data_IF_868934663111
#
_entry.id   IF_868934663111
#
_cell.length_a   1.000
_cell.length_b   1.000
_cell.length_c   1.000
_cell.angle_alpha   90.00
_cell.angle_beta   90.00
_cell.angle_gamma   90.00
#
_symmetry.space_group_name_H-M   'P 1'
#
loop_
_entity.id
_entity.type
_entity.pdbx_description
1 polymer ?
#
# COMPACT_ATOMS: atom_id res chain seq x y z
N UNK A 1 -18.91 26.88 0.95
CA UNK A 1 -19.26 25.26 0.49
C UNK A 1 -20.39 24.36 1.58
N UNK A 2 -21.48 23.81 1.23
CA UNK A 2 -21.84 22.84 1.88
C UNK A 2 -21.13 21.70 2.05
N UNK A 3 -21.59 20.83 3.48
CA UNK A 3 -20.93 19.31 3.19
C UNK A 3 -20.82 18.33 2.50
N UNK A 4 -22.39 18.82 1.49
CA UNK A 4 -22.48 18.21 0.76
C UNK A 4 -21.79 18.14 -1.05
N UNK A 5 -21.77 19.76 -1.25
CA UNK A 5 -20.15 19.83 -2.61
C UNK A 5 -19.17 19.99 -1.99
N UNK A 6 -18.86 19.30 -0.86
CA UNK A 6 -17.46 18.66 -0.90
C UNK A 6 -17.25 17.14 -0.47
N UNK A 7 -18.39 16.87 -0.19
CA UNK A 7 -18.47 15.32 -0.38
C UNK A 7 -18.42 14.87 -1.99
N UNK A 8 -19.41 15.23 -2.56
CA UNK A 8 -19.54 15.24 -3.92
C UNK A 8 -17.99 15.53 -4.89
N UNK A 9 -17.90 16.10 -4.57
CA UNK A 9 -16.36 16.79 -5.13
C UNK A 9 -14.99 15.41 -4.85
N UNK A 10 -15.13 15.03 -3.59
CA UNK A 10 -14.20 14.09 -3.02
C UNK A 10 -14.48 12.28 -3.67
N UNK A 11 -15.73 12.23 -4.04
CA UNK A 11 -16.40 11.34 -4.46
C UNK A 11 -16.09 11.05 -5.92
N UNK A 12 -16.07 11.86 -6.80
CA UNK A 12 -16.22 12.23 -7.82
C UNK A 12 -14.91 11.80 -8.50
N UNK A 13 -13.61 12.83 -7.71
CA UNK A 13 -12.43 12.34 -8.31
C UNK A 13 -11.91 10.94 -7.24
N UNK A 14 -12.51 10.20 -6.63
CA UNK A 14 -11.94 9.05 -6.04
C UNK A 14 -12.82 8.05 -7.16
N UNK A 15 -13.71 8.15 -7.79
CA UNK A 15 -14.12 7.39 -9.01
C UNK A 15 -13.31 7.46 -9.97
N UNK A 16 -12.92 8.91 -10.28
CA UNK A 16 -12.08 8.97 -11.56
C UNK A 16 -10.83 8.24 -11.28
N UNK A 17 -9.90 8.20 -9.80
CA UNK A 17 -8.87 7.67 -9.99
C UNK A 17 -9.36 6.12 -9.56
N UNK A 18 -10.19 5.78 -9.14
CA UNK A 18 -10.15 4.09 -9.17
C UNK A 18 -10.14 4.15 -10.85
N UNK A 19 -11.49 4.48 -11.80
CA UNK A 19 -11.35 4.05 -12.84
C UNK A 19 -9.98 4.04 -13.72
N UNK A 20 -9.06 5.27 -13.79
CA UNK A 20 -7.42 5.23 -14.22
C UNK A 20 -7.19 4.10 -13.54
N UNK A 21 -6.60 3.66 -11.88
CA UNK A 21 -6.10 2.68 -11.40
C UNK A 21 -6.53 1.25 -12.53
N UNK A 22 -7.30 0.75 -12.15
CA UNK A 22 -8.38 -0.02 -12.89
C UNK A 22 -8.38 -0.47 -14.27
N UNK A 23 -7.68 0.88 -15.19
CA UNK A 23 -7.62 0.75 -16.85
C UNK A 23 -6.39 0.67 -16.88
N UNK A 24 -5.56 1.24 -15.80
CA UNK A 24 -3.87 1.16 -15.57
C UNK A 24 -3.23 -0.52 -15.61
N UNK A 25 -4.14 -0.76 -14.51
CA UNK A 25 -3.82 -2.15 -14.31
C UNK A 25 -3.94 -2.88 -15.22
N UNK A 26 -5.77 -3.18 -16.11
CA UNK A 26 -5.78 -3.99 -17.17
C UNK A 26 -5.47 -4.13 -18.25
N UNK A 27 -5.33 -3.09 -18.94
CA UNK A 27 -4.29 -2.68 -20.01
C UNK A 27 -2.82 -2.72 -19.90
N UNK A 28 -1.86 -2.39 -18.83
CA UNK A 28 -0.67 -2.54 -18.62
C UNK A 28 -0.13 -3.82 -17.90
N UNK A 29 -0.26 -3.86 -16.78
CA UNK A 29 -0.05 -4.97 -15.53
C UNK A 29 -0.66 -6.29 -15.99
N UNK A 30 -1.96 -6.30 -16.22
CA UNK A 30 -2.71 -7.51 -16.31
C UNK A 30 -2.23 -8.20 -17.84
N UNK A 31 -2.02 -7.71 -18.95
CA UNK A 31 -1.65 -8.33 -19.63
C UNK A 31 -0.08 -8.94 -19.97
N UNK A 32 0.86 -8.26 -19.29
CA UNK A 32 2.25 -7.98 -18.42
C UNK A 32 2.51 -9.66 -17.71
N UNK A 33 1.38 -9.49 -16.72
CA UNK A 33 2.18 -10.28 -15.47
C UNK A 33 1.07 -12.06 -15.53
N UNK A 34 0.07 -11.97 -16.62
CA UNK A 34 -1.39 -12.97 -16.76
C UNK A 34 -1.98 -13.60 -15.46
N UNK A 35 -2.04 -12.55 -14.65
CA UNK A 35 -2.43 -12.73 -13.25
C UNK A 35 -3.94 -12.67 -13.53
N UNK A 36 -4.95 -13.17 -13.36
CA UNK A 36 -6.40 -12.52 -13.79
C UNK A 36 -7.39 -12.76 -12.61
N UNK A 37 -6.37 -12.86 -10.93
CA UNK A 37 -7.16 -12.97 -10.24
C UNK A 37 -7.91 -11.79 -9.81
N UNK A 38 -9.25 -11.11 -9.79
CA UNK A 38 -10.02 -9.95 -9.26
C UNK A 38 -9.53 -9.39 -7.79
N UNK A 39 -9.45 -9.98 -7.14
CA UNK A 39 -8.59 -9.55 -5.43
C UNK A 39 -7.12 -8.76 -5.93
N UNK A 40 -6.45 -9.13 -6.20
CA UNK A 40 -5.14 -8.53 -6.88
C UNK A 40 -5.38 -7.47 -7.68
N UNK A 41 -6.64 -7.17 -8.73
CA UNK A 41 -6.54 -5.82 -9.60
C UNK A 41 -7.45 -4.79 -8.35
N UNK A 42 -8.34 -5.38 -7.73
CA UNK A 42 -8.96 -4.46 -7.17
C UNK A 42 -8.15 -3.98 -5.70
N UNK A 43 -7.45 -5.00 -4.78
CA UNK A 43 -6.52 -4.57 -3.70
C UNK A 43 -5.46 -2.83 -4.51
N UNK A 44 -5.47 -3.72 -6.04
CA UNK A 44 -4.37 -2.94 -6.80
C UNK A 44 -4.90 -1.52 -6.92
N UNK A 45 -6.30 -1.19 -7.21
CA UNK A 45 -6.92 -0.28 -7.76
C UNK A 45 -7.26 0.46 -5.88
N UNK A 46 -7.48 -0.07 -5.37
CA UNK A 46 -7.59 0.45 -3.87
C UNK A 46 -7.11 1.60 -3.46
N UNK A 47 -5.41 1.04 -3.18
CA UNK A 47 -4.17 1.16 -2.56
C UNK A 47 -4.27 2.56 -3.82
N UNK A 48 -4.00 2.65 -4.87
CA UNK A 48 -3.66 3.69 -6.12
C UNK A 48 -4.74 4.96 -5.92
N UNK A 49 -6.04 4.50 -5.77
CA UNK A 49 -7.09 6.02 -5.69
C UNK A 49 -6.96 5.99 -4.00
N UNK A 50 -6.63 5.56 -3.16
CA UNK A 50 -6.43 5.88 -1.25
C UNK A 50 -5.41 7.25 -1.67
N UNK A 51 -3.91 6.42 -2.30
CA UNK A 51 -2.84 7.09 -2.44
C UNK A 51 -2.73 8.42 -3.40
N UNK A 52 -3.43 8.52 -4.33
CA UNK A 52 -4.30 9.71 -4.95
C UNK A 52 -5.23 10.06 -4.34
N UNK A 53 -5.96 10.24 -3.42
CA UNK A 53 -6.88 10.80 -2.63
C UNK A 53 -5.99 11.43 -1.46
N UNK A 54 -4.87 10.87 -1.08
CA UNK A 54 -3.94 11.73 -0.06
C UNK A 54 -3.29 13.01 -0.52
N UNK A 55 -2.89 13.05 -1.84
CA UNK A 55 -2.19 13.71 -2.57
C UNK A 55 -3.07 14.95 -3.08
N UNK A 56 -4.48 14.39 -3.19
CA UNK A 56 -5.39 15.56 -3.87
C UNK A 56 -5.51 16.27 -2.29
N UNK A 57 -5.42 15.75 -1.48
CA UNK A 57 -6.17 16.04 -0.09
C UNK A 57 -5.43 17.60 0.46
N UNK A 58 -3.72 17.32 -0.05
CA UNK A 58 -2.69 18.23 0.19
C UNK A 58 -2.87 19.07 -0.71
N UNK A 59 -3.31 19.01 -1.68
CA UNK A 59 -3.35 20.29 -2.58
C UNK A 59 -4.94 20.87 -2.49
N UNK A 60 -5.69 20.18 -2.07
CA UNK A 60 -7.36 21.05 -1.42
C UNK A 60 -6.76 21.46 -0.16
N UNK A 61 -5.71 21.48 0.50
CA UNK A 61 -5.32 22.06 1.35
C UNK A 61 -4.95 23.26 1.43
N UNK A 62 -3.65 23.07 0.38
CA UNK A 62 -3.28 24.50 -0.45
C UNK A 62 -3.41 25.08 -0.91
N UNK A 63 -4.73 24.90 -1.96
CA UNK A 63 -5.86 25.76 -2.48
C UNK A 63 -6.70 26.18 -1.65
N UNK A 64 -6.95 25.86 -0.36
CA UNK A 64 -8.35 26.20 0.43
C UNK A 64 -9.15 26.09 0.08
N UNK A 65 -9.31 25.04 -0.96
CA UNK A 65 -11.11 24.50 -0.92
C UNK A 65 -11.99 23.78 -0.61
N UNK A 66 -11.66 22.88 0.26
CA UNK A 66 -12.73 22.42 1.09
C UNK A 66 -12.53 23.07 2.64
N UNK A 67 -13.62 22.84 2.92
CA UNK A 67 -14.04 22.80 4.34
C UNK A 67 -12.70 22.63 5.78
N UNK A 68 -12.21 22.89 6.22
CA UNK A 68 -11.22 22.33 7.65
C UNK A 68 -11.73 21.18 7.94
N UNK A 69 -12.93 21.40 8.60
CA UNK A 69 -13.85 19.85 9.24
C UNK A 69 -13.68 18.66 8.24
N UNK A 70 -14.64 19.07 7.09
CA UNK A 70 -14.54 18.34 6.08
C UNK A 70 -13.27 17.15 5.66
N UNK A 71 -12.30 18.47 5.82
CA UNK A 71 -10.82 18.01 5.24
C UNK A 71 -10.09 16.65 6.11
N UNK A 72 -10.46 17.37 7.46
CA UNK A 72 -9.70 16.78 8.72
C UNK A 72 -10.67 15.07 8.62
N UNK A 73 -11.90 15.21 8.44
CA UNK A 73 -12.84 13.73 8.29
C UNK A 73 -12.70 12.82 7.35
N UNK A 74 -12.11 13.44 6.07
CA UNK A 74 -11.22 12.81 4.45
C UNK A 74 -9.91 12.23 5.23
N UNK A 75 -9.46 12.86 5.85
CA UNK A 75 -7.61 12.72 6.13
C UNK A 75 -7.64 11.55 6.81
N UNK A 76 -8.68 11.34 8.08
CA UNK A 76 -8.53 10.38 8.72
C UNK A 76 -9.50 8.95 7.70
N UNK A 77 -10.02 9.14 7.24
CA UNK A 77 -11.12 8.02 6.73
C UNK A 77 -9.66 7.52 5.75
N UNK A 78 -9.29 8.43 4.91
CA UNK A 78 -8.16 7.55 4.33
C UNK A 78 -6.76 7.48 4.48
N UNK A 79 -6.43 7.79 6.17
CA UNK A 79 -4.89 7.52 6.73
C UNK A 79 -5.59 5.91 7.26
N UNK A 80 -6.44 5.72 7.82
CA UNK A 80 -7.52 3.97 8.51
C UNK A 80 -7.40 3.11 7.13
N UNK A 81 -8.02 3.61 6.36
CA UNK A 81 -8.58 2.87 5.08
C UNK A 81 -6.95 2.27 4.73
N UNK A 82 -5.98 3.47 4.13
CA UNK A 82 -4.32 2.93 3.86
C UNK A 82 -3.82 2.17 4.50
N UNK A 83 -3.72 2.35 5.79
CA UNK A 83 -3.05 1.58 7.05
C UNK A 83 -3.76 -0.03 7.04
N UNK A 84 -5.04 -0.09 7.04
CA UNK A 84 -5.92 -0.71 7.08
C UNK A 84 -5.61 -2.36 5.97
N UNK A 85 -5.38 -1.45 4.60
CA UNK A 85 -4.59 -2.41 3.70
C UNK A 85 -3.42 -2.88 3.68
N UNK A 86 -2.35 -1.92 3.86
CA UNK A 86 -1.27 -2.20 3.71
C UNK A 86 -1.18 -3.03 5.16
N UNK A 87 -1.21 -2.84 6.03
CA UNK A 87 -1.04 -3.30 7.30
C UNK A 87 -1.38 -4.90 7.53
N UNK A 88 -2.91 -4.84 7.41
CA UNK A 88 -3.26 -6.37 7.57
C UNK A 88 -3.44 -6.74 6.12
N UNK A 89 -4.29 -6.11 4.70
CA UNK A 89 -5.07 -7.07 3.96
C UNK A 89 -4.35 -7.67 2.85
N UNK A 90 -2.75 -6.88 2.64
CA UNK A 90 -2.06 -7.18 1.53
C UNK A 90 -0.87 -8.47 2.62
N UNK A 91 -1.02 -8.08 3.61
CA UNK A 91 0.23 -9.07 4.13
C UNK A 91 -0.58 -10.43 4.11
N UNK A 92 -1.65 -10.33 4.59
CA UNK A 92 -2.70 -11.44 4.21
C UNK A 92 -2.91 -12.04 2.73
N UNK A 93 -2.89 -11.39 1.93
CA UNK A 93 -3.54 -11.88 1.02
C UNK A 93 -1.94 -12.70 -0.25
N UNK A 94 -1.02 -11.61 0.21
CA UNK A 94 0.63 -12.40 0.15
C UNK A 94 0.80 -13.70 0.80
N UNK A 95 0.60 -14.05 1.89
CA UNK A 95 0.77 -15.26 2.46
C UNK A 95 -0.19 -16.07 1.87
N UNK A 96 -1.58 -16.22 1.51
CA UNK A 96 -2.48 -17.06 1.06
C UNK A 96 -1.55 -17.41 -0.44
N UNK A 97 -1.50 -16.23 -1.30
CA UNK A 97 -1.22 -16.47 -2.35
C UNK A 97 0.48 -17.22 -2.27
N UNK A 98 1.66 -17.05 -1.47
CA UNK A 98 2.44 -18.16 -1.09
C UNK A 98 2.25 -19.36 -1.05
N UNK A 99 1.48 -19.34 0.31
CA UNK A 99 1.11 -20.89 0.38
C UNK A 99 0.61 -21.58 -1.01
N UNK A 100 -0.61 -20.88 -1.42
CA UNK A 100 -1.49 -21.63 -2.69
C UNK A 100 -0.70 -21.90 -3.70
N UNK A 101 0.45 -21.81 -3.67
CA UNK A 101 1.95 -21.62 -4.98
C UNK A 101 2.31 -22.77 -4.56
N UNK A 102 2.49 -23.46 -3.57
CA UNK A 102 3.55 -24.52 -2.54
C UNK A 102 2.52 -25.43 -3.04
N UNK A 103 3.07 -26.33 -4.23
CA UNK A 103 2.18 -27.60 -3.75
C UNK A 103 1.74 -28.53 -2.54
N UNK A 104 2.08 -28.11 -1.78
CA UNK A 104 2.51 -29.40 -0.59
C UNK A 104 1.37 -29.23 -0.06
N UNK A 105 0.37 -28.77 0.25
CA UNK A 105 -1.03 -28.70 0.97
C UNK A 105 -1.95 -28.79 -0.15
N UNK A 106 -2.55 -30.16 -0.39
CA UNK A 106 -3.72 -29.47 -0.95
C UNK A 106 -5.21 -29.21 -0.41
N UNK A 107 -5.00 -29.17 1.07
CA UNK A 107 -6.82 -29.35 1.72
C UNK A 107 -6.63 -27.64 2.05
N UNK A 108 -7.72 -26.59 1.66
CA UNK A 108 -8.13 -26.07 1.60
C UNK A 108 -8.30 -25.21 2.95
N UNK A 109 -8.47 -25.74 3.66
CA UNK A 109 -8.90 -25.63 5.58
C UNK A 109 -7.09 -25.20 6.05
N UNK A 110 -6.32 -26.18 5.60
CA UNK A 110 -4.94 -25.93 6.31
C UNK A 110 -4.43 -24.92 5.43
N UNK A 111 -4.17 -25.00 4.11
CA UNK A 111 -3.71 -23.73 3.64
C UNK A 111 -4.06 -22.28 4.48
N UNK A 112 -5.65 -22.24 4.99
CA UNK A 112 -6.08 -20.99 5.60
C UNK A 112 -5.62 -21.24 6.88
N UNK A 113 -5.52 -22.02 7.41
CA UNK A 113 -5.01 -22.10 9.19
C UNK A 113 -3.09 -21.81 8.73
N UNK A 114 -2.17 -22.23 7.93
CA UNK A 114 -1.28 -21.79 7.70
C UNK A 114 -1.43 -20.15 7.27
N UNK A 115 -1.93 -19.79 6.60
CA UNK A 115 -2.01 -18.43 6.65
C UNK A 115 -2.16 -17.14 7.10
N UNK A 116 -3.27 -17.84 8.47
CA UNK A 116 -3.27 -17.37 9.57
C UNK A 116 -2.39 -17.41 10.43
N UNK A 117 -1.56 -18.23 10.32
CA UNK A 117 -0.39 -18.45 11.46
C UNK A 117 0.96 -17.48 10.84
N UNK A 118 1.05 -17.99 9.32
CA UNK A 118 2.21 -16.80 9.02
C UNK A 118 1.69 -14.95 9.01
N UNK A 119 0.39 -14.94 9.01
CA UNK A 119 0.50 -13.58 9.03
C UNK A 119 -0.08 -13.16 10.64
N UNK A 120 -0.20 -13.65 11.45
CA UNK A 120 -0.15 -13.08 12.81
C UNK A 120 1.47 -13.23 13.29
N UNK A 121 2.14 -14.13 12.76
CA UNK A 121 3.81 -14.12 12.44
C UNK A 121 4.03 -12.50 12.39
N UNK A 122 3.80 -12.64 10.70
CA UNK A 122 4.14 -11.02 10.46
C UNK A 122 3.39 -9.63 11.62
N UNK A 123 2.55 -10.00 11.25
CA UNK A 123 1.75 -9.03 12.39
C UNK A 123 2.93 -8.90 13.91
N UNK A 124 3.24 -10.07 14.54
CA UNK A 124 3.71 -9.81 15.55
C UNK A 124 5.26 -9.28 15.69
N UNK A 125 5.72 -9.79 14.11
CA UNK A 125 7.26 -8.84 13.67
C UNK A 125 7.09 -7.85 13.01
N UNK A 126 6.14 -7.41 12.57
CA UNK A 126 5.94 -5.83 12.75
C UNK A 126 6.21 -5.09 13.93
N UNK A 127 5.29 -5.12 15.01
CA UNK A 127 5.14 -5.02 15.84
C UNK A 127 5.93 -4.91 16.78
N UNK A 128 7.13 -5.98 16.85
CA UNK A 128 8.78 -5.71 17.01
C UNK A 128 9.10 -4.72 16.85
N UNK A 129 9.70 -4.88 15.28
CA UNK A 129 10.29 -3.73 14.91
C UNK A 129 10.56 -2.26 15.33
N UNK A 130 9.25 -1.73 15.60
CA UNK A 130 9.03 -0.95 16.02
C UNK A 130 9.33 0.09 17.37
N UNK A 131 9.51 -1.09 18.20
CA UNK A 131 10.01 -1.19 19.72
C UNK A 131 11.22 -0.02 19.80
N UNK A 132 12.04 -0.40 19.07
CA UNK A 132 13.43 0.75 19.70
C UNK A 132 13.14 1.91 19.42
N UNK A 133 12.15 2.76 18.49
CA UNK A 133 12.17 4.17 18.49
C UNK A 133 11.40 4.77 19.65
N UNK A 134 11.88 6.02 20.16
CA UNK A 134 11.29 6.97 21.77
C UNK A 134 10.54 7.71 20.92
N UNK A 135 9.64 7.18 20.79
CA UNK A 135 8.21 8.28 20.50
C UNK A 135 7.15 7.70 21.57
N UNK A 136 7.41 7.21 22.81
CA UNK A 136 6.85 6.53 23.68
C UNK A 136 6.16 7.44 24.60
N UNK A 137 5.33 8.47 24.84
CA UNK A 137 4.34 8.81 25.52
C UNK A 137 3.26 7.85 26.45
N UNK A 138 3.60 7.14 27.37
CA UNK A 138 2.92 5.73 27.83
C UNK A 138 2.18 5.16 27.54
N UNK A 139 1.10 5.72 27.14
CA UNK A 139 -0.37 5.33 27.36
C UNK A 139 -1.30 4.59 26.35
N UNK A 140 -0.60 4.65 24.97
CA UNK A 140 -1.28 4.26 23.75
C UNK A 140 -0.88 3.33 23.16
N UNK A 141 -1.62 1.94 23.59
CA UNK A 141 -0.58 0.86 22.73
C UNK A 141 -1.40 0.68 20.89
N UNK A 142 -2.57 1.49 20.97
CA UNK A 142 -2.81 1.01 19.54
C UNK A 142 -3.41 2.74 18.86
N UNK A 143 -2.11 3.73 18.76
CA UNK A 143 -2.58 4.68 18.37
C UNK A 143 -1.82 4.76 17.14
N UNK A 144 -2.42 5.64 15.97
CA UNK A 144 -2.80 5.92 14.84
C UNK A 144 -1.28 6.11 14.17
N UNK A 145 -0.88 7.08 14.91
CA UNK A 145 0.90 7.80 14.97
C UNK A 145 2.07 6.96 15.04
N UNK A 146 1.93 5.74 15.60
CA UNK A 146 2.10 4.75 16.07
C UNK A 146 2.69 3.68 14.86
N UNK A 147 1.48 3.49 14.32
CA UNK A 147 1.36 2.33 12.98
C UNK A 147 1.83 3.33 12.01
N UNK A 148 1.54 4.34 11.74
CA UNK A 148 2.31 5.31 10.46
C UNK A 148 3.53 5.45 10.58
N UNK A 149 4.32 5.77 12.04
CA UNK A 149 5.86 5.61 12.02
C UNK A 149 6.21 4.55 11.59
N UNK A 150 5.59 3.34 11.89
CA UNK A 150 6.63 2.04 11.70
C UNK A 150 6.71 1.84 10.61
N UNK A 151 5.32 2.20 9.90
CA UNK A 151 5.04 1.77 8.15
C UNK A 151 6.41 2.45 7.44
N UNK A 152 5.91 4.19 7.83
CA UNK A 152 7.37 5.29 7.30
C UNK A 152 8.38 4.78 7.32
N UNK A 153 8.88 4.21 8.85
CA UNK A 153 10.27 3.29 8.71
C UNK A 153 10.54 2.70 8.00
N UNK A 154 10.05 1.06 7.70
CA UNK A 154 9.81 -0.03 6.92
C UNK A 154 9.86 0.22 5.66
N UNK A 155 8.79 1.44 5.45
CA UNK A 155 9.05 1.39 3.61
C UNK A 155 9.96 2.54 3.38
N UNK A 156 10.56 3.19 4.17
CA UNK A 156 11.60 4.13 3.92
C UNK A 156 13.10 3.24 3.51
N UNK A 157 13.17 2.30 4.69
CA UNK A 157 14.55 1.55 4.45
C UNK A 157 14.65 0.39 3.70
N UNK A 158 13.12 -0.71 2.95
CA UNK A 158 12.47 -0.90 1.59
C UNK A 158 12.98 -0.14 0.55
N UNK A 159 12.79 1.12 0.25
CA UNK A 159 12.95 2.06 -0.46
C UNK A 159 14.11 2.16 -1.26
N UNK A 160 15.19 2.69 0.01
CA UNK A 160 16.29 2.81 0.46
C UNK A 160 16.98 1.48 -0.20
N UNK A 161 17.45 0.16 0.24
CA UNK A 161 17.85 -0.55 -0.37
C UNK A 161 17.16 -0.96 -1.74
N UNK A 162 16.02 -0.85 -2.15
CA UNK A 162 15.69 -1.19 -3.27
C UNK A 162 15.97 0.12 -4.78
N UNK A 163 16.35 1.29 -4.30
CA UNK A 163 16.79 2.07 -4.80
C UNK A 163 18.36 2.06 -5.44
N UNK A 164 19.24 1.50 -3.68
CA UNK A 164 20.53 1.71 -4.00
C UNK A 164 21.06 -0.21 -4.83
N UNK A 165 20.18 -0.82 -5.12
CA UNK A 165 20.09 -1.89 -5.57
C UNK A 165 19.92 -1.32 -6.95
N UNK A 166 18.80 -0.94 -7.63
CA UNK A 166 18.77 -0.21 -8.91
C UNK A 166 19.68 0.80 -9.67
N UNK A 167 20.27 2.01 -8.46
CA UNK A 167 21.78 2.62 -8.74
C UNK A 167 22.76 1.73 -9.17
N UNK A 168 22.98 0.15 -8.81
CA UNK A 168 24.05 -0.56 -9.29
C UNK A 168 23.83 -1.35 -10.65
N UNK A 169 23.03 -1.78 -10.39
CA UNK A 169 22.25 -2.69 -11.80
C UNK A 169 22.12 -2.35 -12.76
N UNK A 170 21.38 -1.01 -13.04
CA UNK A 170 21.28 0.10 -14.07
C UNK A 170 23.02 0.28 -14.90
N UNK A 171 23.73 0.60 -13.86
CA UNK A 171 25.13 0.94 -14.92
C UNK A 171 25.56 -0.27 -15.41
N UNK A 172 25.48 -1.20 -14.72
CA UNK A 172 26.21 -2.45 -14.86
C UNK A 172 25.49 -3.08 -15.89
N UNK A 173 24.33 -3.21 -16.31
CA UNK A 173 23.45 -3.61 -17.41
C UNK A 173 23.25 -2.64 -18.86
N UNK A 174 24.15 -1.29 -18.60
CA UNK A 174 24.09 -0.41 -19.74
C UNK A 174 25.52 -0.45 -19.91
N UNK A 175 26.45 -0.77 -18.80
CA UNK A 175 27.42 -1.23 -19.54
C UNK A 175 27.85 -2.47 -20.31
N UNK A 176 27.38 -2.92 -20.71
CA UNK A 176 27.24 -4.11 -21.72
C UNK A 176 26.83 -4.13 -23.08
N UNK A 177 25.96 -3.26 -23.48
CA UNK A 177 25.89 -2.14 -24.62
C UNK A 177 27.25 -1.82 -24.81
N UNK A 178 28.07 -0.64 -24.23
CA UNK A 178 29.17 -0.15 -24.62
C UNK A 178 30.30 -1.38 -24.90
N UNK A 179 30.48 -2.49 -24.04
CA UNK A 179 31.47 -3.68 -24.16
C UNK A 179 31.37 -4.35 -25.10
N UNK A 180 30.08 -3.93 -25.82
CA UNK A 180 29.81 -5.52 -27.13
C UNK A 180 29.74 -4.36 -28.34
N UNK A 181 30.76 -3.63 -28.45
CA UNK A 181 31.32 -2.65 -29.47
C UNK A 181 32.74 -2.94 -29.99
N UNK A 182 33.15 -4.26 -30.35
CA UNK A 182 34.05 -4.66 -31.00
C UNK A 182 34.00 -6.12 -31.27
#
# INVERSE_FOLDING_TARGET
MSLLTDTIVVTISQIAFFLGGWMFFVRQLGLNYGVRNRFVILSFALIFTLSCMMFELIIFEILALLKPTSRYLYWHIVLYSMLFLLVFLIPFYIAYLLLNTVKIVRDFRLVLLFTLIAWCFYLYVFWKFGNPFPISNRNEFFSIEFCISRVGIIGVTVMAILSGFGAVNCPYTYMTYFIKVN
#
